data_IF_850107601409
#
_entry.id   IF_850107601409
#
_cell.length_a   1.000
_cell.length_b   1.000
_cell.length_c   1.000
_cell.angle_alpha   90.00
_cell.angle_beta   90.00
_cell.angle_gamma   90.00
#
_symmetry.space_group_name_H-M   'P 1'
#
loop_
_entity.id
_entity.type
_entity.pdbx_description
1 polymer ?
#
# COMPACT_ATOMS: atom_id res chain seq x y z
N UNK A 1 -12.21 -24.82 -77.37
CA UNK A 1 -10.72 -25.19 -76.43
C UNK A 1 -11.01 -23.40 -75.97
N UNK A 2 -11.76 -23.85 -74.57
CA UNK A 2 -11.18 -22.80 -73.77
C UNK A 2 -10.57 -23.49 -72.51
N UNK A 3 -9.18 -22.49 -72.27
CA UNK A 3 -8.69 -22.88 -70.97
C UNK A 3 -8.65 -22.06 -69.95
N UNK A 4 -9.04 -22.57 -68.74
CA UNK A 4 -9.22 -21.98 -67.63
C UNK A 4 -7.78 -21.90 -66.78
N UNK A 5 -7.25 -20.84 -66.63
CA UNK A 5 -6.24 -20.52 -66.05
C UNK A 5 -6.61 -20.41 -63.82
N UNK A 6 -6.58 -20.75 -63.46
CA UNK A 6 -6.60 -21.17 -61.89
C UNK A 6 -5.68 -20.45 -61.47
N UNK A 7 -5.83 -18.84 -60.88
CA UNK A 7 -4.95 -18.45 -59.76
C UNK A 7 -5.10 -18.63 -58.43
N UNK A 8 -4.70 -19.05 -57.63
CA UNK A 8 -3.76 -19.50 -56.23
C UNK A 8 -3.25 -18.53 -55.46
N UNK A 9 -4.13 -17.89 -54.86
CA UNK A 9 -3.70 -16.43 -54.24
C UNK A 9 -3.25 -17.64 -52.94
N UNK A 10 -2.11 -17.61 -52.68
CA UNK A 10 -1.09 -17.50 -51.26
C UNK A 10 -1.23 -16.97 -50.28
N UNK A 11 -2.77 -16.23 -49.83
CA UNK A 11 -2.36 -15.26 -48.23
C UNK A 11 -1.64 -16.07 -47.81
N UNK A 12 -0.48 -15.21 -47.49
CA UNK A 12 0.43 -14.90 -46.15
C UNK A 12 0.22 -14.63 -44.95
N UNK A 13 -0.64 -15.51 -44.37
CA UNK A 13 -1.14 -14.88 -42.93
C UNK A 13 -0.20 -14.38 -42.03
N UNK A 14 0.37 -13.21 -41.81
CA UNK A 14 1.44 -12.56 -41.33
C UNK A 14 0.85 -12.69 -39.95
N UNK A 15 1.18 -13.44 -39.01
CA UNK A 15 1.03 -13.90 -37.18
C UNK A 15 2.17 -12.72 -36.87
N UNK A 16 1.37 -11.78 -36.64
CA UNK A 16 2.20 -10.72 -35.14
C UNK A 16 2.31 -11.37 -34.46
N UNK A 17 3.87 -10.98 -34.08
CA UNK A 17 4.26 -11.96 -32.99
C UNK A 17 3.24 -11.59 -31.81
N UNK A 18 2.49 -12.49 -31.16
CA UNK A 18 1.76 -11.82 -29.42
C UNK A 18 3.02 -11.31 -28.80
N UNK A 19 3.44 -10.20 -28.53
CA UNK A 19 4.43 -9.32 -27.60
C UNK A 19 3.88 -10.44 -26.08
N UNK A 20 5.05 -11.07 -26.16
CA UNK A 20 4.76 -11.84 -24.28
C UNK A 20 4.38 -10.63 -23.04
N UNK A 21 2.96 -10.50 -22.85
CA UNK A 21 2.56 -10.03 -21.86
C UNK A 21 3.88 -9.52 -20.83
N UNK A 22 4.54 -7.89 -21.14
CA UNK A 22 5.04 -7.60 -20.34
C UNK A 22 4.98 -7.75 -18.55
N UNK A 23 5.63 -8.70 -17.85
CA UNK A 23 5.07 -8.38 -16.26
C UNK A 23 4.84 -7.80 -15.42
N UNK A 24 3.78 -7.17 -14.97
CA UNK A 24 3.46 -6.11 -14.25
C UNK A 24 4.19 -5.46 -13.24
N UNK A 25 4.38 -4.42 -13.51
CA UNK A 25 5.26 -4.01 -11.95
C UNK A 25 3.85 -4.32 -11.09
N UNK A 26 4.43 -4.27 -9.60
CA UNK A 26 3.77 -4.33 -8.20
C UNK A 26 4.30 -2.95 -7.05
N UNK A 27 3.16 -1.88 -7.28
CA UNK A 27 3.66 -0.96 -6.33
C UNK A 27 2.76 -1.03 -5.04
N UNK A 28 2.89 -1.31 -3.52
CA UNK A 28 2.36 -1.08 -1.85
C UNK A 28 2.77 0.21 -1.72
N UNK A 29 1.63 0.99 -1.53
CA UNK A 29 1.58 2.10 -0.84
C UNK A 29 1.46 2.05 0.47
N UNK A 30 1.68 2.03 1.67
CA UNK A 30 1.07 1.58 3.20
C UNK A 30 1.26 2.68 3.72
N UNK A 31 0.33 2.88 4.43
CA UNK A 31 0.56 4.27 5.18
C UNK A 31 0.46 3.41 6.88
N UNK A 32 1.27 4.35 7.58
CA UNK A 32 1.00 4.26 9.10
C UNK A 32 -0.21 4.84 9.99
N UNK A 33 -0.63 4.43 10.39
CA UNK A 33 -1.57 4.76 11.83
C UNK A 33 -2.96 5.39 11.10
N UNK A 34 -3.41 5.19 9.90
CA UNK A 34 -4.79 6.05 9.57
C UNK A 34 -5.52 4.79 9.10
N UNK A 35 -6.59 4.92 9.70
CA UNK A 35 -8.09 4.49 9.16
C UNK A 35 -8.82 4.11 7.99
N UNK A 36 -10.11 4.13 7.36
CA UNK A 36 -10.39 4.18 6.24
C UNK A 36 -11.68 5.61 5.93
N UNK A 37 -10.45 7.10 6.55
CA UNK A 37 -11.24 8.51 6.79
C UNK A 37 -11.04 8.70 5.38
N UNK A 38 -11.15 7.96 4.18
CA UNK A 38 -10.94 8.62 2.42
C UNK A 38 -12.40 8.80 2.50
N UNK A 39 -12.79 9.66 1.51
CA UNK A 39 -14.15 10.29 0.61
C UNK A 39 -14.68 9.14 0.44
N UNK A 40 -13.80 7.97 -0.91
CA UNK A 40 -14.81 7.16 -0.98
C UNK A 40 -14.78 5.85 -0.50
N UNK A 41 -14.53 5.81 1.10
CA UNK A 41 -15.14 4.62 1.97
C UNK A 41 -16.43 5.77 2.55
N UNK A 42 -15.74 6.88 3.65
CA UNK A 42 -17.00 7.78 4.65
C UNK A 42 -17.02 8.70 4.28
N UNK A 43 -17.94 9.43 4.69
CA UNK A 43 -18.20 11.12 4.93
C UNK A 43 -17.60 11.57 5.97
N UNK A 44 -16.97 11.90 5.04
CA UNK A 44 -15.40 12.82 6.07
C UNK A 44 -15.29 14.34 5.44
N UNK A 45 -15.12 15.47 6.40
CA UNK A 45 -14.76 16.50 6.37
C UNK A 45 -13.62 17.32 5.41
N UNK A 46 -13.79 16.36 4.73
CA UNK A 46 -11.98 16.93 3.54
C UNK A 46 -11.97 15.76 2.48
N UNK A 47 -11.52 16.31 1.43
CA UNK A 47 -11.12 15.87 0.16
C UNK A 47 -10.59 15.06 0.23
N UNK A 48 -10.22 13.76 -0.89
CA UNK A 48 -9.14 12.84 -1.08
C UNK A 48 -9.50 12.26 -2.43
N UNK A 49 -8.70 13.01 -3.07
CA UNK A 49 -9.26 12.89 -5.07
C UNK A 49 -8.28 11.99 -5.37
N UNK A 50 -7.04 11.81 -4.88
CA UNK A 50 -6.26 11.07 -5.70
C UNK A 50 -6.60 9.63 -5.39
N UNK A 51 -6.91 9.24 -3.83
CA UNK A 51 -7.59 7.66 -3.43
C UNK A 51 -8.20 7.63 -3.87
N UNK A 52 -9.76 8.16 -4.23
CA UNK A 52 -10.86 8.45 -4.90
C UNK A 52 -10.55 8.04 -5.98
N UNK A 53 -9.88 8.69 -7.13
CA UNK A 53 -9.65 8.10 -8.45
C UNK A 53 -9.07 6.74 -8.56
N UNK A 54 -8.12 6.26 -7.17
CA UNK A 54 -7.19 5.79 -7.90
C UNK A 54 -8.79 4.22 -6.89
N UNK A 55 -9.28 4.26 -6.27
CA UNK A 55 -10.54 3.60 -6.35
C UNK A 55 -11.87 3.68 -6.90
N UNK A 56 -11.65 4.62 -7.67
CA UNK A 56 -12.76 4.63 -9.40
C UNK A 56 -12.05 3.81 -9.71
N UNK A 57 -10.59 3.41 -10.65
CA UNK A 57 -10.07 2.60 -10.93
C UNK A 57 -9.39 1.39 -11.43
N UNK A 58 -10.00 0.90 -9.84
CA UNK A 58 -9.53 -0.11 -9.21
C UNK A 58 -10.72 -0.75 -8.79
N UNK A 59 -10.26 -1.83 -7.82
CA UNK A 59 -11.22 -2.08 -6.77
C UNK A 59 -10.91 -2.21 -5.50
N UNK A 60 -12.40 -1.56 -4.54
CA UNK A 60 -12.31 -0.55 -3.61
C UNK A 60 -12.68 -2.11 -2.76
N UNK A 61 -11.86 -2.47 -1.56
CA UNK A 61 -12.57 -3.51 -0.42
C UNK A 61 -13.11 -2.84 0.85
N UNK A 62 -14.58 -2.76 1.13
CA UNK A 62 -14.97 -2.62 1.94
C UNK A 62 -14.78 -2.59 3.24
N UNK A 63 -14.52 -4.27 3.59
CA UNK A 63 -14.28 -5.37 4.45
C UNK A 63 -13.17 -5.53 4.73
N UNK A 64 -12.06 -4.96 4.24
CA UNK A 64 -10.30 -4.82 4.50
C UNK A 64 -9.83 -5.40 5.80
N UNK A 65 -9.43 -5.88 6.99
CA UNK A 65 -9.31 -6.00 7.99
C UNK A 65 -7.45 -6.39 8.25
N UNK A 66 -7.32 -6.51 9.40
CA UNK A 66 -5.58 -6.31 9.60
C UNK A 66 -5.58 -7.67 10.78
N UNK A 67 -4.49 -8.35 10.55
CA UNK A 67 -4.62 -9.51 11.42
C UNK A 67 -4.06 -9.35 12.88
N UNK A 68 -3.45 -8.07 13.25
CA UNK A 68 -3.11 -7.45 14.02
C UNK A 68 -3.16 -6.23 14.31
N UNK A 69 -4.05 -4.85 15.02
CA UNK A 69 -3.84 -3.83 14.63
C UNK A 69 -2.41 -2.57 15.54
N UNK A 70 -1.18 -3.35 14.51
CA UNK A 70 -0.41 -2.77 15.33
C UNK A 70 0.77 -3.01 14.34
N UNK A 71 1.79 -1.92 14.30
CA UNK A 71 2.87 -1.79 13.33
C UNK A 71 3.85 -2.72 12.72
N UNK A 72 4.23 -3.14 13.49
CA UNK A 72 5.69 -4.40 13.43
C UNK A 72 4.93 -6.15 13.29
N UNK A 73 3.57 -6.26 13.92
CA UNK A 73 3.28 -7.51 13.97
C UNK A 73 2.13 -7.72 12.42
N UNK A 74 1.46 -6.59 12.50
CA UNK A 74 1.01 -6.39 11.05
C UNK A 74 2.03 -6.37 9.41
N UNK A 75 2.72 -5.67 9.83
CA UNK A 75 3.70 -5.58 9.12
C UNK A 75 4.52 -6.84 8.60
N UNK A 76 4.96 -8.08 9.63
CA UNK A 76 5.25 -9.45 9.64
C UNK A 76 4.37 -10.41 9.46
N UNK A 77 3.30 -10.03 9.37
CA UNK A 77 1.83 -10.79 8.96
C UNK A 77 1.91 -11.05 7.15
N UNK A 78 1.93 -9.49 6.71
CA UNK A 78 1.38 -9.11 5.44
C UNK A 78 2.69 -9.25 4.35
N UNK A 79 3.94 -9.09 5.22
CA UNK A 79 4.99 -9.26 4.13
C UNK A 79 5.35 -10.93 3.82
N UNK A 80 4.65 -11.92 4.45
CA UNK A 80 5.02 -13.34 4.75
C UNK A 80 3.90 -13.80 4.00
N UNK A 81 2.82 -13.19 3.61
CA UNK A 81 1.36 -13.76 3.72
C UNK A 81 1.04 -15.06 4.62
N UNK A 82 1.61 -14.68 6.14
CA UNK A 82 1.08 -15.47 6.83
C UNK A 82 0.39 -15.08 8.63
N UNK A 83 -0.20 -15.51 9.19
CA UNK A 83 -0.46 -14.80 10.52
C UNK A 83 0.60 -14.91 11.54
N UNK A 84 1.10 -13.80 12.22
CA UNK A 84 2.00 -13.56 12.83
C UNK A 84 1.95 -14.33 14.24
N UNK A 85 0.90 -15.39 14.68
CA UNK A 85 1.21 -16.14 15.32
C UNK A 85 1.35 -17.39 15.24
N UNK A 86 1.86 -17.88 13.65
CA UNK A 86 2.05 -18.65 12.77
C UNK A 86 3.42 -18.66 12.65
N UNK A 87 4.02 -17.60 12.79
CA UNK A 87 5.43 -17.21 12.20
C UNK A 87 6.22 -16.92 13.63
N UNK A 88 5.31 -16.84 14.99
CA UNK A 88 6.00 -16.07 15.98
C UNK A 88 6.14 -15.01 16.19
N UNK A 89 5.76 -13.70 15.61
CA UNK A 89 6.26 -12.28 15.02
C UNK A 89 4.69 -12.06 15.79
N UNK A 90 4.14 -11.42 17.20
CA UNK A 90 2.77 -11.50 17.57
C UNK A 90 3.25 -10.37 18.35
N UNK A 91 4.40 -10.49 19.08
CA UNK A 91 4.26 -9.24 20.15
C UNK A 91 5.09 -8.19 19.26
N UNK A 92 4.77 -7.09 19.54
CA UNK A 92 5.37 -5.78 19.05
C UNK A 92 6.40 -5.45 19.47
N UNK A 93 7.44 -5.02 18.00
CA UNK A 93 8.81 -4.71 18.21
C UNK A 93 9.78 -5.86 18.92
N UNK A 94 9.13 -7.00 18.76
CA UNK A 94 9.87 -7.79 19.28
C UNK A 94 11.31 -8.26 18.20
N UNK A 95 11.30 -8.09 17.21
CA UNK A 95 12.63 -7.22 16.21
C UNK A 95 13.45 -6.46 16.64
N UNK A 96 12.90 -5.84 17.52
CA UNK A 96 14.19 -5.14 17.82
C UNK A 96 14.75 -5.27 19.56
N UNK A 97 14.52 -5.89 19.88
CA UNK A 97 14.82 -7.06 21.61
C UNK A 97 16.33 -7.76 20.81
N UNK A 98 17.22 -7.83 21.67
CA UNK A 98 18.64 -8.57 21.69
C UNK A 98 18.08 -9.94 21.21
N UNK A 99 16.73 -10.78 21.69
CA UNK A 99 16.69 -11.97 20.93
C UNK A 99 15.92 -12.04 19.99
N UNK A 100 15.94 -12.22 18.51
CA UNK A 100 16.00 -11.95 17.19
C UNK A 100 15.01 -13.27 16.88
N UNK A 101 13.59 -13.47 16.25
CA UNK A 101 12.70 -14.79 15.85
C UNK A 101 13.60 -14.69 14.75
N UNK A 102 13.35 -16.07 14.26
CA UNK A 102 13.60 -16.43 12.98
C UNK A 102 12.51 -17.00 12.60
N UNK A 103 12.46 -16.93 10.80
CA UNK A 103 10.98 -17.35 10.45
C UNK A 103 10.90 -19.03 10.50
N UNK A 104 9.85 -19.37 9.99
CA UNK A 104 9.72 -21.24 10.34
C UNK A 104 10.31 -21.73 8.84
N UNK A 105 11.11 -22.63 8.89
CA UNK A 105 11.84 -22.97 7.59
C UNK A 105 10.45 -23.11 6.40
N UNK A 106 11.26 -22.63 5.56
CA UNK A 106 10.82 -22.43 4.39
C UNK A 106 9.80 -21.18 3.89
N UNK A 107 9.56 -21.01 5.25
CA UNK A 107 9.22 -19.16 5.02
C UNK A 107 9.76 -18.04 4.23
N UNK A 108 9.32 -17.49 3.78
CA UNK A 108 10.13 -16.22 3.08
C UNK A 108 9.20 -14.63 3.19
N UNK A 109 9.98 -13.69 3.15
CA UNK A 109 9.40 -12.59 2.84
C UNK A 109 8.80 -12.26 1.55
N UNK A 110 8.07 -11.73 1.03
CA UNK A 110 7.79 -11.95 -0.30
C UNK A 110 8.62 -10.87 -1.10
N UNK A 111 9.88 -10.18 -0.86
CA UNK A 111 10.63 -9.29 -1.71
C UNK A 111 11.54 -10.14 -2.21
N UNK A 112 11.74 -11.42 -1.60
CA UNK A 112 12.68 -12.47 -1.92
C UNK A 112 12.27 -13.27 -3.13
N UNK A 113 11.23 -13.37 -3.18
CA UNK A 113 10.65 -14.18 -3.80
C UNK A 113 10.16 -13.40 -4.96
N UNK A 114 9.69 -12.14 -5.34
CA UNK A 114 9.80 -11.05 -6.75
C UNK A 114 11.39 -10.95 -6.91
N UNK A 115 12.16 -10.68 -6.02
CA UNK A 115 13.85 -10.74 -6.65
C UNK A 115 13.99 -12.14 -7.14
N UNK A 116 13.88 -13.31 -6.31
CA UNK A 116 14.26 -14.30 -7.54
C UNK A 116 13.30 -14.55 -9.00
N UNK A 117 12.30 -14.45 -8.83
CA UNK A 117 11.51 -14.00 -10.03
C UNK A 117 11.81 -13.25 -10.98
N UNK A 118 13.39 -12.21 -10.61
CA UNK A 118 13.91 -11.30 -11.78
C UNK A 118 13.16 -9.79 -11.93
N UNK A 119 12.62 -9.59 -10.62
CA UNK A 119 12.03 -7.92 -10.39
C UNK A 119 13.56 -7.12 -9.16
N UNK A 120 13.15 -6.20 -9.90
CA UNK A 120 13.50 -4.85 -9.24
C UNK A 120 13.09 -4.70 -7.86
N UNK A 121 13.50 -5.03 -6.64
CA UNK A 121 13.09 -4.32 -5.07
C UNK A 121 13.32 -3.59 -4.86
N UNK A 122 12.58 -3.08 -4.42
CA UNK A 122 12.94 -1.67 -3.36
C UNK A 122 11.48 -1.68 -2.00
N UNK A 123 12.31 -0.87 -1.62
CA UNK A 123 10.87 -0.14 -0.14
C UNK A 123 11.97 1.59 0.16
N UNK A 124 11.12 2.10 0.03
CA UNK A 124 11.63 3.59 0.21
C UNK A 124 10.35 4.56 0.95
N UNK A 125 10.81 5.41 1.41
CA UNK A 125 9.65 6.79 2.02
C UNK A 125 9.78 8.04 1.27
N UNK A 126 10.07 7.22 -0.21
CA UNK A 126 9.56 9.06 -1.22
C UNK A 126 8.20 9.44 -1.32
N UNK A 127 7.14 10.69 -1.14
CA UNK A 127 8.61 11.73 -1.58
C UNK A 127 9.07 12.36 -0.33
N UNK A 128 8.60 11.83 0.82
CA UNK A 128 8.86 12.76 2.17
C UNK A 128 10.33 12.42 1.99
N UNK A 129 11.20 11.20 2.15
CA UNK A 129 12.52 11.15 1.93
C UNK A 129 12.60 10.69 0.83
N UNK A 130 14.23 11.72 0.17
CA UNK A 130 14.72 11.31 -1.05
C UNK A 130 16.08 10.96 -1.23
N UNK A 131 16.65 10.13 0.15
CA UNK A 131 17.45 9.72 0.08
C UNK A 131 17.49 7.87 -0.03
N UNK A 132 19.10 7.13 -0.25
CA UNK A 132 18.94 6.05 -0.82
C UNK A 132 18.51 5.11 0.91
N UNK A 133 18.49 5.43 1.84
CA UNK A 133 18.10 4.52 3.08
C UNK A 133 16.62 3.49 2.57
N UNK A 134 16.56 2.73 3.23
CA UNK A 134 15.70 1.57 3.21
C UNK A 134 14.31 2.42 3.71
N UNK A 135 13.00 1.81 3.54
CA UNK A 135 12.11 2.84 3.97
C UNK A 135 11.55 1.90 5.49
N UNK A 136 10.48 2.32 6.02
CA UNK A 136 10.26 1.31 7.30
C UNK A 136 9.79 -0.50 6.87
N UNK A 137 10.65 -0.70 7.52
CA UNK A 137 10.39 -2.36 7.20
C UNK A 137 9.76 -3.13 8.90
N UNK A 138 10.37 -2.39 10.03
CA UNK A 138 9.51 -3.10 11.03
C UNK A 138 9.39 -4.27 11.31
N UNK A 139 9.43 -5.00 10.96
CA UNK A 139 9.67 -6.79 10.46
C UNK A 139 10.10 -7.51 12.12
N UNK A 140 9.58 -8.18 13.16
CA UNK A 140 9.80 -8.68 14.21
C UNK A 140 10.18 -9.85 13.91
N UNK A 141 11.12 -10.41 12.94
CA UNK A 141 11.92 -11.43 12.50
C UNK A 141 13.17 -10.83 12.21
N UNK A 142 14.80 -11.99 11.83
CA UNK A 142 15.14 -11.59 11.46
C UNK A 142 15.22 -11.84 10.31
N UNK A 143 15.61 -10.36 8.85
CA UNK A 143 15.72 -10.43 7.58
C UNK A 143 16.96 -10.15 7.14
N UNK A 144 16.88 -10.22 5.75
CA UNK A 144 18.33 -10.23 5.11
C UNK A 144 17.90 -8.64 4.11
N UNK A 145 18.98 -7.84 4.82
CA UNK A 145 18.60 -6.48 3.61
C UNK A 145 18.56 -6.22 1.97
N UNK A 146 19.59 -7.92 2.02
CA UNK A 146 20.04 -8.02 0.44
C UNK A 146 18.46 -8.49 -0.35
N UNK A 147 17.13 -8.34 0.90
CA UNK A 147 16.14 -8.48 -0.24
C UNK A 147 15.34 -7.35 -1.15
N UNK A 148 16.29 -6.11 -0.77
CA UNK A 148 15.79 -5.43 -1.40
C UNK A 148 17.00 -4.35 -2.51
N UNK A 149 17.06 -4.39 -3.30
CA UNK A 149 17.99 -3.67 -4.45
C UNK A 149 18.13 -2.18 -4.12
N UNK A 150 16.95 -1.41 -3.26
CA UNK A 150 17.17 -0.28 -3.32
C UNK A 150 16.28 0.77 -2.71
N UNK A 151 15.86 1.74 -3.03
CA UNK A 151 14.98 2.76 -2.90
C UNK A 151 14.14 3.37 -3.82
N UNK A 152 14.96 3.07 -5.25
CA UNK A 152 14.21 3.68 -5.81
C UNK A 152 14.14 3.13 -7.23
N UNK A 153 12.54 2.51 -7.32
CA UNK A 153 12.73 1.87 -8.84
C UNK A 153 13.12 1.88 -10.15
N UNK A 154 13.66 3.62 -10.51
CA UNK A 154 13.90 3.75 -11.65
C UNK A 154 15.60 3.57 -11.94
N UNK A 155 16.26 2.78 -10.67
CA UNK A 155 17.51 2.58 -11.11
C UNK A 155 17.74 0.97 -11.08
N UNK A 156 16.50 0.18 -12.19
CA UNK A 156 16.40 -0.82 -12.57
C UNK A 156 16.69 -1.14 -13.80
N UNK A 157 17.24 -2.21 -14.26
CA UNK A 157 17.66 -2.39 -15.80
C UNK A 157 16.57 -1.96 -16.86
N UNK A 158 16.40 -1.52 -18.07
CA UNK A 158 15.65 -1.34 -18.41
C UNK A 158 14.62 -2.90 -18.95
N UNK A 159 13.47 -2.34 -19.14
CA UNK A 159 12.41 -3.40 -19.13
C UNK A 159 12.43 -4.96 -17.99
N UNK A 160 13.10 -4.20 -17.04
CA UNK A 160 12.91 -5.30 -15.43
C UNK A 160 11.83 -4.79 -15.20
N UNK A 161 11.17 -5.71 -14.51
CA UNK A 161 10.04 -5.60 -13.59
C UNK A 161 10.15 -4.68 -12.75
N UNK A 162 9.29 -4.38 -11.49
CA UNK A 162 10.31 -3.96 -10.25
C UNK A 162 8.89 -4.50 -9.06
N UNK A 163 9.38 -4.83 -8.20
CA UNK A 163 8.39 -5.04 -7.15
C UNK A 163 8.75 -3.86 -5.88
N UNK A 164 8.30 -2.82 -5.53
CA UNK A 164 8.52 -1.54 -4.84
C UNK A 164 7.31 -1.58 -3.47
N UNK A 165 7.42 -0.99 -2.57
CA UNK A 165 7.33 -0.58 -1.19
C UNK A 165 7.40 1.18 -0.93
N UNK A 166 6.23 1.92 -0.77
CA UNK A 166 6.77 3.09 -0.71
C UNK A 166 5.84 3.08 0.88
N UNK A 167 6.50 3.75 1.97
CA UNK A 167 6.18 3.45 3.41
C UNK A 167 5.60 5.20 3.88
N UNK A 168 4.70 5.47 3.88
CA UNK A 168 3.97 6.82 4.21
C UNK A 168 3.88 6.90 6.20
N UNK A 169 3.97 7.86 6.19
CA UNK A 169 3.72 8.19 7.89
C UNK A 169 2.66 8.34 8.26
N UNK A 170 1.53 9.23 7.35
CA UNK A 170 0.15 8.75 7.43
C UNK A 170 -0.83 9.55 8.58
N UNK A 171 -0.91 8.82 9.93
CA UNK A 171 -1.36 9.42 10.98
C UNK A 171 -0.82 9.87 12.06
N UNK A 172 0.87 9.84 11.59
CA UNK A 172 2.21 9.95 12.36
C UNK A 172 2.44 11.11 12.10
N UNK A 173 1.94 12.09 10.92
CA UNK A 173 2.37 13.45 10.42
C UNK A 173 2.05 14.26 11.19
N UNK A 174 1.22 14.24 12.10
CA UNK A 174 0.28 15.48 13.36
C UNK A 174 1.41 15.38 14.15
N UNK A 175 2.17 14.71 14.64
CA UNK A 175 2.95 14.60 15.55
C UNK A 175 2.23 13.84 16.70
N UNK A 176 2.79 13.86 18.08
CA UNK A 176 2.95 13.16 18.96
C UNK A 176 2.83 14.11 20.49
N UNK A 177 2.98 15.41 20.27
CA UNK A 177 3.34 16.56 21.31
C UNK A 177 2.62 17.66 20.73
N UNK A 178 2.40 18.05 21.91
CA UNK A 178 1.22 19.97 21.29
C UNK A 178 2.54 20.47 20.33
N UNK A 179 3.85 21.20 20.60
CA UNK A 179 4.45 21.70 20.12
C UNK A 179 4.92 20.86 18.64
N UNK A 180 4.48 19.62 18.13
CA UNK A 180 5.23 19.19 17.18
C UNK A 180 3.43 19.02 16.23
N UNK A 181 2.33 18.95 17.07
CA UNK A 181 1.03 19.70 16.37
C UNK A 181 0.53 20.85 15.16
N UNK A 182 1.53 21.23 16.41
CA UNK A 182 1.65 23.01 15.73
C UNK A 182 2.21 23.18 15.01
N UNK A 183 3.52 22.75 15.05
CA UNK A 183 4.50 22.88 14.01
C UNK A 183 3.76 22.34 12.20
N UNK A 184 3.02 21.12 12.42
CA UNK A 184 2.70 20.10 11.47
C UNK A 184 1.32 21.02 10.88
N UNK A 185 0.22 21.73 11.80
CA UNK A 185 -0.76 22.36 11.60
C UNK A 185 -0.19 23.62 10.76
N UNK A 186 0.98 24.43 11.01
CA UNK A 186 1.75 25.24 10.37
C UNK A 186 1.42 24.72 8.71
N UNK A 187 2.68 23.85 8.96
CA UNK A 187 3.25 23.08 7.74
C UNK A 187 1.95 22.78 6.90
N UNK A 188 0.69 22.42 7.21
CA UNK A 188 -0.39 22.35 6.58
C UNK A 188 -1.35 23.55 5.97
N UNK A 189 -0.96 24.44 6.96
CA UNK A 189 -1.44 25.70 6.29
C UNK A 189 -0.59 27.13 4.87
N UNK A 190 0.45 26.23 5.27
CA UNK A 190 1.51 26.75 3.96
C UNK A 190 1.30 26.02 3.01
N UNK A 191 0.73 24.64 3.14
CA UNK A 191 0.67 23.99 1.83
C UNK A 191 -0.29 23.81 0.90
N UNK A 192 -1.72 23.91 1.78
CA UNK A 192 -2.93 23.78 1.32
C UNK A 192 -3.52 25.17 1.95
N UNK A 193 -3.10 26.33 2.34
CA UNK A 193 -3.79 27.58 2.82
C UNK A 193 -5.37 27.72 3.54
N UNK A 194 -5.31 26.32 3.94
CA UNK A 194 -5.94 26.16 5.03
C UNK A 194 -5.77 24.85 6.13
N UNK A 195 -5.48 24.86 7.32
CA UNK A 195 -5.91 23.78 8.29
C UNK A 195 -7.66 23.27 8.17
N UNK A 196 -7.73 22.14 8.00
CA UNK A 196 -9.17 21.22 8.83
C UNK A 196 -9.65 21.98 10.08
N UNK A 197 -11.34 23.03 9.89
CA UNK A 197 -11.61 23.29 11.17
C UNK A 197 -11.83 22.70 12.03
N UNK A 198 -11.95 23.03 13.47
CA UNK A 198 -12.09 21.87 14.57
C UNK A 198 -13.99 22.19 14.69
N UNK A 199 -14.64 22.83 13.75
CA UNK A 199 -16.09 22.76 13.88
C UNK A 199 -16.74 21.75 12.70
N UNK A 200 -15.97 21.43 12.09
CA UNK A 200 -16.23 20.19 11.00
C UNK A 200 -15.87 18.61 11.52
N UNK A 201 -15.48 18.93 12.55
CA UNK A 201 -15.22 17.34 12.86
C UNK A 201 -16.10 16.47 13.61
N UNK A 202 -16.52 15.15 13.14
CA UNK A 202 -17.55 14.61 14.05
C UNK A 202 -16.82 13.43 14.50
N UNK A 203 -16.41 13.60 15.76
CA UNK A 203 -16.16 12.67 16.70
C UNK A 203 -17.14 11.49 17.24
N UNK A 204 -16.30 10.00 16.87
CA UNK A 204 -16.96 9.14 17.05
C UNK A 204 -17.58 9.08 18.81
N UNK A 205 -18.93 8.39 19.58
CA UNK A 205 -19.95 8.88 19.97
C UNK A 205 -19.18 8.77 21.30
N UNK A 206 -17.70 7.94 21.48
CA UNK A 206 -17.32 7.52 23.13
C UNK A 206 -16.20 8.51 23.04
N UNK A 207 -16.16 9.69 22.36
CA UNK A 207 -15.18 10.52 22.78
C UNK A 207 -15.66 11.61 23.38
N UNK A 208 -15.06 12.54 23.82
CA UNK A 208 -15.53 13.79 24.75
C UNK A 208 -15.15 14.65 24.31
N UNK A 209 -16.44 15.58 23.48
CA UNK A 209 -15.80 16.81 22.45
C UNK A 209 -15.24 18.22 23.06
N UNK A 210 -14.16 17.69 23.63
CA UNK A 210 -13.32 18.78 24.24
C UNK A 210 -12.09 19.09 23.33
N UNK A 211 -11.56 21.11 22.92
CA UNK A 211 -11.26 21.44 22.32
C UNK A 211 -9.79 20.50 22.06
N UNK A 212 -9.04 19.81 22.78
CA UNK A 212 -7.37 18.45 22.66
C UNK A 212 -8.22 17.78 21.92
N UNK A 213 -9.38 17.48 22.00
CA UNK A 213 -9.69 16.23 21.02
C UNK A 213 -10.12 16.69 19.70
N UNK A 214 -10.88 17.78 19.64
CA UNK A 214 -10.84 18.38 18.43
C UNK A 214 -10.11 18.80 17.64
N UNK A 215 -9.31 18.99 17.89
CA UNK A 215 -7.57 19.45 17.59
C UNK A 215 -6.83 18.39 17.20
N UNK A 216 -6.53 17.60 17.88
CA UNK A 216 -5.95 16.33 17.43
C UNK A 216 -6.46 15.81 16.12
N UNK A 217 -8.10 15.89 16.24
CA UNK A 217 -8.53 14.94 15.48
C UNK A 217 -9.07 15.97 13.69
N UNK A 218 -8.79 17.06 13.81
CA UNK A 218 -8.08 17.83 12.75
C UNK A 218 -7.31 17.64 12.12
N UNK A 219 -6.26 17.72 13.26
CA UNK A 219 -5.01 17.48 12.50
C UNK A 219 -4.48 15.92 11.85
N UNK A 220 -5.62 15.33 12.45
CA UNK A 220 -5.49 13.37 12.01
C UNK A 220 -6.17 13.75 10.15
N UNK A 221 -7.00 14.74 10.21
CA UNK A 221 -7.56 14.88 8.96
C UNK A 221 -7.12 15.60 8.02
N UNK A 222 -5.91 16.27 8.55
CA UNK A 222 -4.98 17.05 7.76
C UNK A 222 -4.06 16.37 7.23
N UNK A 223 -4.06 15.24 8.53
CA UNK A 223 -2.35 14.21 7.78
C UNK A 223 -3.27 12.87 6.72
N UNK A 224 -4.34 13.00 6.67
CA UNK A 224 -5.58 12.44 5.74
C UNK A 224 -5.56 12.73 4.18
N UNK A 225 -5.49 14.28 4.34
CA UNK A 225 -5.39 15.08 2.98
C UNK A 225 -3.81 15.14 2.56
N UNK A 226 -2.85 15.25 3.50
CA UNK A 226 -1.64 15.39 2.84
C UNK A 226 -0.97 13.62 2.45
N UNK A 227 -1.51 12.62 3.17
CA UNK A 227 -1.85 11.51 2.39
C UNK A 227 -2.07 11.07 1.25
N UNK A 228 -2.92 11.74 0.62
CA UNK A 228 -3.85 11.97 -0.38
C UNK A 228 -3.09 12.29 -1.42
N UNK A 229 -2.44 13.84 -0.77
CA UNK A 229 -1.27 14.90 -1.96
C UNK A 229 -0.40 13.69 -1.99
N UNK A 230 0.06 13.05 -1.37
CA UNK A 230 1.58 12.34 -1.71
C UNK A 230 1.22 11.30 -2.52
N UNK A 231 0.13 10.36 -2.21
CA UNK A 231 -0.63 9.42 -3.43
C UNK A 231 -0.49 10.17 -4.67
N UNK A 232 -1.15 11.06 -4.69
CA UNK A 232 -1.05 11.72 -5.99
C UNK A 232 0.51 11.98 -6.53
N UNK A 233 1.57 12.71 -5.82
CA UNK A 233 3.26 12.58 -6.21
C UNK A 233 3.26 11.36 -6.93
N UNK A 234 3.13 9.87 -5.54
CA UNK A 234 3.60 8.80 -6.20
C UNK A 234 2.60 8.28 -7.72
N UNK A 235 1.76 8.72 -8.37
CA UNK A 235 1.09 7.98 -9.39
C UNK A 235 1.45 8.56 -10.24
N UNK A 236 1.81 10.75 -10.17
CA UNK A 236 2.22 11.23 -10.77
C UNK A 236 3.92 10.57 -11.49
N UNK A 237 4.70 9.99 -10.73
CA UNK A 237 6.33 9.44 -10.51
C UNK A 237 5.78 8.38 -11.74
N UNK A 238 5.12 7.62 -11.49
CA UNK A 238 4.43 6.37 -12.36
C UNK A 238 4.43 7.04 -13.87
N UNK A 239 3.64 7.86 -14.06
CA UNK A 239 2.80 8.63 -14.83
C UNK A 239 4.43 8.69 -15.92
N UNK A 240 4.84 9.85 -15.44
CA UNK A 240 6.02 10.25 -15.80
C UNK A 240 7.44 9.44 -16.19
N UNK A 241 7.50 8.31 -15.97
CA UNK A 241 8.48 7.36 -15.96
C UNK A 241 7.95 6.75 -16.92
N UNK A 242 6.15 6.31 -17.29
CA UNK A 242 6.00 5.67 -18.28
C UNK A 242 5.43 4.47 -17.88
N UNK A 243 5.66 4.30 -16.37
CA UNK A 243 5.53 3.02 -15.76
C UNK A 243 3.84 2.91 -15.19
N UNK A 244 3.03 3.97 -15.39
CA UNK A 244 1.74 3.99 -14.50
C UNK A 244 0.69 2.58 -15.15
N UNK A 245 0.80 2.94 -16.26
CA UNK A 245 -0.20 1.68 -17.46
C UNK A 245 0.48 0.10 -17.37
N UNK A 246 1.76 -0.33 -16.64
CA UNK A 246 1.77 -1.64 -16.66
C UNK A 246 2.35 -1.46 -14.92
N UNK A 247 1.72 -1.08 -14.06
CA UNK A 247 1.76 -1.14 -12.76
C UNK A 247 0.92 -1.46 -11.58
N UNK A 248 0.63 -2.80 -10.84
CA UNK A 248 -0.29 -2.64 -10.36
C UNK A 248 0.02 -2.02 -8.88
N UNK A 249 -1.18 -1.14 -8.53
CA UNK A 249 -1.00 -0.31 -7.07
C UNK A 249 -1.96 -0.69 -5.97
N UNK A 250 -1.18 -1.21 -4.99
CA UNK A 250 -2.06 -1.40 -3.84
C UNK A 250 -1.79 -0.13 -2.44
N UNK A 251 -3.01 0.49 -2.60
CA UNK A 251 -2.75 1.07 -1.33
C UNK A 251 -3.71 0.63 -0.15
N UNK A 252 -3.05 0.48 0.72
CA UNK A 252 -3.39 0.15 2.04
C UNK A 252 -3.04 0.95 3.53
N UNK A 253 -2.63 0.60 4.61
CA UNK A 253 -2.89 1.36 5.62
C UNK A 253 -1.99 0.36 6.76
N UNK A 254 -1.19 0.06 7.31
CA UNK A 254 -0.70 -1.23 8.37
C UNK A 254 -1.57 -1.29 9.48
N UNK A 255 -2.88 -0.23 10.09
CA UNK A 255 -3.60 -0.71 10.80
C UNK A 255 -4.22 0.64 10.80
N UNK A 256 -5.29 0.47 11.41
CA UNK A 256 -6.35 1.73 11.79
C UNK A 256 -5.51 2.92 13.18
N UNK A 257 -6.28 4.03 13.09
CA UNK A 257 -5.87 5.53 13.73
C UNK A 257 -5.33 5.03 14.73
N UNK A 258 -4.30 5.59 15.49
CA UNK A 258 -3.87 6.10 17.03
C UNK A 258 -4.52 6.90 17.70
N UNK A 259 -5.84 6.52 17.61
CA UNK A 259 -6.27 6.96 18.75
C UNK A 259 -7.18 5.52 19.62
N UNK A 260 -8.41 6.47 20.68
CA UNK A 260 -8.54 5.45 21.58
C UNK A 260 -9.89 4.32 20.76
N UNK A 261 -9.59 2.88 20.68
CA UNK A 261 -10.43 2.20 20.36
C UNK A 261 -9.41 1.99 18.62
N UNK A 262 -8.16 2.76 18.30
CA UNK A 262 -7.71 2.38 17.16
C UNK A 262 -6.88 1.26 17.52
N UNK A 263 -5.13 1.59 17.13
CA UNK A 263 -4.30 1.30 16.94
C UNK A 263 -4.15 0.51 18.93
N UNK A 264 -3.56 -0.91 18.22
CA UNK A 264 -3.42 -2.07 19.33
C UNK A 264 -4.78 -2.59 20.04
N UNK A 265 -5.75 -1.94 19.86
CA UNK A 265 -7.38 -2.27 20.18
C UNK A 265 -8.28 -3.05 18.90
N UNK A 266 -8.23 -3.91 18.92
CA UNK A 266 -9.68 -5.10 18.22
C UNK A 266 -10.92 -5.21 17.80
N UNK A 267 -11.35 -3.30 18.17
CA UNK A 267 -12.05 -2.45 17.23
C UNK A 267 -11.83 -2.76 15.78
N UNK A 268 -13.02 -2.17 15.24
CA UNK A 268 -12.95 -1.71 13.50
C UNK A 268 -12.40 -0.85 13.77
N UNK A 269 -12.07 0.59 14.68
CA UNK A 269 -11.49 1.64 14.19
C UNK A 269 -10.20 1.39 14.11
N UNK A 270 -9.14 -0.30 14.46
CA UNK A 270 -7.77 -0.53 15.00
C UNK A 270 -7.92 -1.53 13.87
N UNK A 271 -8.81 -2.19 13.52
CA UNK A 271 -8.88 -3.41 12.25
C UNK A 271 -9.01 -3.42 11.01
N UNK A 272 -10.06 -2.51 10.90
CA UNK A 272 -11.00 -2.06 9.58
C UNK A 272 -9.72 -1.05 8.87
N UNK A 273 -9.62 -1.57 7.68
CA UNK A 273 -8.61 -0.53 7.11
C UNK A 273 -8.74 -0.44 5.68
N UNK A 274 -8.37 0.49 4.86
CA UNK A 274 -8.62 0.56 3.27
C UNK A 274 -7.86 -0.07 2.99
N UNK A 275 -8.17 -0.39 1.98
CA UNK A 275 -7.83 -1.64 0.61
C UNK A 275 -8.15 -1.44 -0.76
N UNK A 276 -7.30 -0.72 -1.74
CA UNK A 276 -7.28 -0.39 -3.29
C UNK A 276 -6.36 -1.07 -3.57
N UNK A 277 -7.49 -1.71 -4.77
CA UNK A 277 -6.13 -2.77 -6.23
C UNK A 277 -6.14 -1.81 -7.19
N UNK A 278 -5.37 -1.84 -7.63
CA UNK A 278 -5.67 -0.94 -8.94
C UNK A 278 -4.34 -0.89 -10.26
N UNK A 279 -4.68 -1.50 -11.38
CA UNK A 279 -3.89 -1.85 -12.37
C UNK A 279 -3.98 -2.33 -13.51
N UNK A 280 -2.85 -2.99 -14.42
CA UNK A 280 -3.42 -4.13 -15.20
C UNK A 280 -4.19 -5.10 -15.18
N UNK A 281 -5.08 -5.49 -16.18
CA UNK A 281 -6.03 -6.81 -15.50
C UNK A 281 -7.03 -6.55 -14.69
N UNK A 282 -7.15 -5.89 -13.93
CA UNK A 282 -8.10 -4.94 -12.83
C UNK A 282 -9.27 -4.56 -13.52
N UNK A 283 -10.62 -5.13 -13.84
CA UNK A 283 -11.38 -4.36 -14.14
C UNK A 283 -12.14 -3.27 -12.85
N UNK A 284 -11.78 -1.87 -13.26
CA UNK A 284 -11.77 -0.89 -12.45
C UNK A 284 -13.22 -0.37 -12.25
N UNK A 285 -13.55 0.35 -11.30
CA UNK A 285 -14.95 1.07 -10.52
C UNK A 285 -15.64 -0.16 -9.78
N UNK A 286 -14.98 -0.98 -9.46
CA UNK A 286 -15.67 -2.19 -8.13
C UNK A 286 -15.52 -1.90 -6.89
N UNK A 287 -16.61 -1.58 -6.23
CA UNK A 287 -16.53 -2.05 -4.59
C UNK A 287 -16.92 -3.80 -4.41
N UNK A 288 -16.21 -3.78 -3.45
CA UNK A 288 -16.50 -5.15 -2.92
C UNK A 288 -16.20 -5.78 -1.54
N UNK A 289 -17.66 -6.05 -0.89
CA UNK A 289 -17.77 -6.15 0.47
C UNK A 289 -17.76 -7.44 0.88
N UNK A 290 -16.92 -8.46 -0.06
CA UNK A 290 -16.19 -9.46 0.87
C UNK A 290 -15.24 -9.38 1.73
N UNK A 291 -15.18 -10.10 3.33
CA UNK A 291 -14.42 -10.47 3.95
C UNK A 291 -12.30 -10.26 3.61
N UNK A 292 -11.59 -9.80 3.52
CA UNK A 292 -10.19 -9.94 3.15
C UNK A 292 -9.93 -9.30 3.90
N UNK A 293 -8.35 -10.39 4.30
CA UNK A 293 -7.40 -9.64 5.38
C UNK A 293 -6.13 -9.11 4.34
N UNK A 294 -5.45 -8.87 5.35
CA UNK A 294 -3.94 -8.19 4.86
C UNK A 294 -2.67 -9.38 4.40
N UNK A 295 -3.37 -10.48 5.14
CA UNK A 295 -2.30 -12.20 4.73
C UNK A 295 -2.54 -11.87 3.06
N UNK A 296 -3.95 -11.86 2.68
CA UNK A 296 -4.11 -12.00 0.96
C UNK A 296 -3.57 -10.96 -0.21
N UNK A 297 -2.90 -10.22 0.57
CA UNK A 297 -2.15 -9.04 -0.39
C UNK A 297 -1.09 -9.55 -0.53
N UNK A 298 -0.23 -10.94 -0.46
CA UNK A 298 1.14 -11.52 -0.79
C UNK A 298 0.43 -12.30 -2.09
N UNK A 299 -0.14 -13.27 -1.56
CA UNK A 299 -0.64 -14.33 -2.56
C UNK A 299 -1.29 -13.41 -3.65
N UNK A 300 -2.05 -12.49 -3.29
CA UNK A 300 -2.82 -11.65 -4.29
C UNK A 300 -1.76 -11.04 -5.38
N UNK A 301 -0.65 -10.39 -4.72
CA UNK A 301 0.06 -10.06 -5.48
C UNK A 301 1.04 -10.62 -6.74
N UNK A 302 1.34 -11.89 -5.87
CA UNK A 302 1.78 -13.04 -6.39
C UNK A 302 1.43 -13.69 -7.90
N UNK A 303 0.09 -13.56 -7.43
CA UNK A 303 -0.86 -14.31 -8.57
C UNK A 303 -0.69 -12.85 -9.95
N UNK A 304 -1.26 -11.98 -9.41
CA UNK A 304 -1.12 -10.93 -10.42
C UNK A 304 0.06 -10.51 -11.19
N UNK A 305 1.01 -10.75 -10.99
CA UNK A 305 2.35 -11.05 -11.01
C UNK A 305 2.72 -12.40 -12.22
N UNK A 306 1.56 -12.99 -12.02
CA UNK A 306 1.92 -14.45 -12.62
C UNK A 306 3.04 -15.18 -12.11
N UNK A 307 3.47 -15.23 -10.98
CA UNK A 307 4.15 -15.97 -9.91
C UNK A 307 3.47 -16.98 -9.20
N UNK A 308 3.98 -18.12 -8.92
CA UNK A 308 4.17 -19.07 -7.72
C UNK A 308 3.15 -18.28 -6.64
N UNK A 309 1.93 -19.23 -6.14
CA UNK A 309 2.02 -18.85 -4.93
C UNK A 309 2.67 -20.00 -4.00
N UNK A 310 3.42 -19.84 -3.03
CA UNK A 310 3.90 -20.79 -2.14
C UNK A 310 2.67 -21.41 -1.14
N UNK A 311 2.99 -22.66 -0.96
CA UNK A 311 1.76 -23.49 -0.63
C UNK A 311 1.65 -23.23 0.82
N UNK A 312 2.67 -22.44 1.39
CA UNK A 312 2.82 -22.66 3.03
C UNK A 312 2.18 -20.79 3.38
N UNK A 313 1.52 -20.19 2.06
CA UNK A 313 0.59 -19.04 2.59
C UNK A 313 -0.73 -19.64 3.12
N UNK A 314 -1.23 -18.09 3.73
CA UNK A 314 -2.63 -19.00 4.74
C UNK A 314 -3.58 -17.87 4.03
#
# INVERSE_FOLDING_TARGET
MFRFSVVCLLGVFCCAPVSASERPNVLWVIVDDMSDHFACYRDVPIETPHVDALAASGIQFNNAFVTAPVCSTCRSAFITGMYQTSIGAHHHRSGRGAIKIDLPNGIRPVPELFKEAGYYTTISAWPIRKDERLGKTDYNFRWDPGMYDGADWAKRENDQPFFAQIQLRGGKLRGGTEESTERYQKSIEERFGTRTPTSVVKLPPYYPATDVILNDWAAYFDSVRDTDRILGEILLKLKTEGDFENTIVVFMTDHGISHIRGKQYLYEEGVRVPLIIAGPGIDGGGQRDDMVEHIDITPTSLALADLEIPVWMQ
#
